data_IF_707663029621
#
_entry.id   IF_707663029621
#
_cell.length_a   1.000
_cell.length_b   1.000
_cell.length_c   1.000
_cell.angle_alpha   90.00
_cell.angle_beta   90.00
_cell.angle_gamma   90.00
#
_symmetry.space_group_name_H-M   'P 1'
#
loop_
_entity.id
_entity.type
_entity.pdbx_description
1 polymer ?
#
# COMPACT_ATOMS: atom_id res chain seq x y z
N UNK A 1 -27.63 18.45 23.79
CA UNK A 1 -28.18 18.28 22.84
C UNK A 1 -27.13 17.75 21.20
N UNK A 2 -26.19 17.67 21.71
CA UNK A 2 -25.40 17.65 20.01
C UNK A 2 -24.85 16.24 19.78
N UNK A 3 -25.51 15.48 19.55
CA UNK A 3 -25.17 14.11 18.66
C UNK A 3 -23.79 14.20 19.19
N UNK A 4 -23.84 12.36 19.74
CA UNK A 4 -23.18 11.08 19.52
C UNK A 4 -22.32 11.59 17.84
N UNK A 5 -21.32 11.50 18.22
CA UNK A 5 -20.49 10.83 16.95
C UNK A 5 -19.81 9.98 17.10
N UNK A 6 -20.88 8.79 17.13
CA UNK A 6 -20.11 6.85 17.55
C UNK A 6 -19.49 6.79 16.39
N UNK A 7 -18.38 6.70 16.38
CA UNK A 7 -16.99 5.93 15.57
C UNK A 7 -17.08 4.94 15.98
N UNK A 8 -17.51 3.95 16.30
CA UNK A 8 -17.30 2.34 16.15
C UNK A 8 -16.82 2.26 15.01
N UNK A 9 -15.49 1.90 15.20
CA UNK A 9 -14.36 1.09 14.18
C UNK A 9 -13.39 0.66 14.94
N UNK A 10 -13.75 -0.40 15.86
CA UNK A 10 -12.60 -1.66 15.46
C UNK A 10 -11.16 -1.50 15.73
N UNK A 11 -11.15 -1.30 17.31
CA UNK A 11 -9.79 -1.77 18.09
C UNK A 11 -9.86 -3.28 18.20
N UNK A 12 -8.29 -3.48 16.66
CA UNK A 12 -8.42 -4.69 16.62
C UNK A 12 -6.28 -4.91 17.80
N UNK A 13 -6.34 -5.08 18.86
CA UNK A 13 -5.63 -5.00 19.31
C UNK A 13 -4.21 -6.46 18.63
N UNK A 14 -3.42 -6.02 18.12
CA UNK A 14 -2.12 -6.78 17.70
C UNK A 14 -1.07 -6.11 17.88
N UNK A 15 -0.93 -5.69 19.23
CA UNK A 15 0.88 -5.67 19.71
C UNK A 15 1.13 -4.53 19.28
N UNK A 16 1.26 -3.35 19.70
CA UNK A 16 2.06 -1.86 20.33
C UNK A 16 3.18 -1.66 18.84
N UNK A 17 2.12 -0.57 18.52
CA UNK A 17 2.62 0.45 17.41
C UNK A 17 1.77 1.77 17.98
N UNK A 18 1.63 2.81 18.26
CA UNK A 18 0.87 4.21 18.30
C UNK A 18 0.43 4.51 16.52
N UNK A 19 -0.42 4.06 15.92
CA UNK A 19 -0.77 4.54 14.42
C UNK A 19 -0.94 6.19 14.65
N UNK A 20 -0.18 6.84 14.58
CA UNK A 20 -0.58 8.32 13.74
C UNK A 20 -1.54 8.06 13.35
N UNK A 21 -2.09 8.86 12.67
CA UNK A 21 -3.51 8.52 11.43
C UNK A 21 -2.48 8.87 10.42
N UNK A 22 -1.58 8.20 9.99
CA UNK A 22 -0.88 7.59 8.80
C UNK A 22 -1.83 7.76 7.56
N UNK A 23 -2.26 9.08 7.04
CA UNK A 23 -3.09 8.97 5.89
C UNK A 23 -1.94 8.34 4.59
N UNK A 24 -3.80 7.39 4.36
CA UNK A 24 -2.68 6.64 2.77
C UNK A 24 -2.03 7.54 2.19
N UNK A 25 -0.82 6.67 1.56
CA UNK A 25 0.34 7.47 0.90
C UNK A 25 -0.08 7.32 -0.27
N UNK A 26 -1.09 6.39 -0.84
CA UNK A 26 -1.71 6.65 -2.37
C UNK A 26 -2.64 7.42 -2.17
N UNK A 27 -3.60 7.95 -1.45
CA UNK A 27 -4.46 8.96 -1.35
C UNK A 27 -3.50 9.99 -1.26
N UNK A 28 -2.49 10.54 -0.31
CA UNK A 28 -1.93 11.64 -0.32
C UNK A 28 -1.37 12.13 -1.80
N UNK A 29 -0.68 11.12 -2.59
CA UNK A 29 -0.23 10.91 -3.51
C UNK A 29 -1.60 11.00 -4.77
N UNK A 30 -2.62 11.26 -4.19
CA UNK A 30 -3.64 10.99 -5.23
C UNK A 30 -4.17 10.06 -6.37
N UNK A 31 -3.08 9.31 -6.32
CA UNK A 31 -3.23 7.71 -6.78
C UNK A 31 -4.39 7.06 -6.69
N UNK A 32 -4.92 7.02 -5.39
CA UNK A 32 -6.59 6.65 -5.59
C UNK A 32 -7.10 7.91 -5.41
N UNK A 33 -7.73 7.94 -6.95
CA UNK A 33 -8.72 9.30 -7.26
C UNK A 33 -8.43 9.15 -8.25
N UNK A 34 -7.18 9.27 -8.65
CA UNK A 34 -6.36 9.85 -9.78
C UNK A 34 -6.90 8.69 -11.03
N UNK A 35 -6.39 7.31 -10.30
CA UNK A 35 -5.68 6.15 -11.13
C UNK A 35 -6.65 5.04 -11.22
N UNK A 36 -6.76 4.87 -9.71
CA UNK A 36 -7.57 4.15 -8.94
C UNK A 36 -8.84 4.29 -7.75
N UNK A 37 -10.00 3.30 -8.09
CA UNK A 37 -10.69 3.52 -6.80
C UNK A 37 -10.25 2.85 -6.02
N UNK A 38 -11.17 3.78 -4.24
CA UNK A 38 -10.38 3.52 -3.25
C UNK A 38 -10.39 1.75 -3.09
N UNK A 39 -9.55 1.29 -2.51
CA UNK A 39 -9.31 -0.89 -2.50
C UNK A 39 -8.87 -0.70 -0.82
N UNK A 40 -9.20 -2.37 -0.37
CA UNK A 40 -8.68 -2.84 0.90
C UNK A 40 -6.89 -3.49 0.24
N UNK A 41 -6.11 -3.21 0.78
CA UNK A 41 -4.90 -4.12 0.43
C UNK A 41 -5.21 -5.52 1.11
N UNK A 42 -5.23 -6.66 0.14
CA UNK A 42 -5.30 -7.63 0.75
C UNK A 42 -4.21 -8.77 0.35
N UNK A 43 -3.06 -8.20 -0.36
CA UNK A 43 -1.59 -9.23 -0.67
C UNK A 43 -0.52 -8.28 -0.92
N UNK A 44 0.36 -8.58 -0.13
CA UNK A 44 1.86 -8.00 -0.63
C UNK A 44 2.37 -8.15 -2.06
N UNK A 45 2.64 -6.41 -2.22
CA UNK A 45 3.07 -6.74 -3.33
C UNK A 45 4.57 -6.07 -2.97
N UNK A 46 5.80 -6.45 -3.60
CA UNK A 46 7.51 -6.31 -3.60
C UNK A 46 7.41 -6.06 -4.38
N UNK A 47 8.37 -4.89 -4.96
CA UNK A 47 9.12 -4.08 -6.20
C UNK A 47 10.28 -3.84 -5.87
N UNK A 48 11.03 -4.45 -6.87
CA UNK A 48 12.78 -3.97 -6.70
C UNK A 48 13.36 -3.95 -7.57
N UNK A 49 14.06 -2.76 -7.84
CA UNK A 49 15.17 -1.70 -8.90
C UNK A 49 16.65 -2.42 -8.21
N UNK A 50 17.54 -3.47 -8.89
CA UNK A 50 18.21 -3.65 -7.86
C UNK A 50 17.99 -4.46 -6.89
N UNK A 51 19.01 -3.34 -5.65
CA UNK A 51 18.60 -3.69 -4.08
C UNK A 51 17.90 -2.81 -3.64
N UNK A 52 16.92 -1.84 -4.22
CA UNK A 52 16.58 -0.83 -3.62
C UNK A 52 14.86 -1.14 -3.87
N UNK A 53 14.50 -0.88 -2.99
CA UNK A 53 12.57 -1.54 -3.01
C UNK A 53 11.86 -0.30 -3.13
N UNK A 54 10.94 -0.23 -3.87
CA UNK A 54 10.14 0.67 -4.25
C UNK A 54 9.04 0.79 -3.25
N UNK A 55 9.15 2.00 -2.43
CA UNK A 55 8.09 2.63 -1.53
C UNK A 55 7.08 3.64 -2.17
N UNK A 56 5.59 3.71 -1.69
CA UNK A 56 4.90 5.07 -2.02
C UNK A 56 5.61 6.48 -1.86
N UNK A 57 5.70 6.99 -3.08
CA UNK A 57 6.22 8.37 -2.87
C UNK A 57 7.83 8.38 -3.18
N UNK A 58 8.42 7.04 -2.98
CA UNK A 58 10.12 7.32 -3.30
C UNK A 58 10.50 7.65 -4.59
N UNK A 59 11.65 8.55 -4.81
CA UNK A 59 12.33 8.91 -6.50
C UNK A 59 13.35 8.13 -7.01
N UNK A 60 12.92 7.66 -7.65
CA UNK A 60 13.86 7.34 -8.43
C UNK A 60 15.05 7.50 -10.04
N UNK A 61 16.29 7.84 -9.68
CA UNK A 61 16.83 8.39 -10.88
C UNK A 61 16.31 7.32 -12.58
N UNK A 62 16.07 7.94 -13.73
CA UNK A 62 15.64 7.04 -14.59
C UNK A 62 17.16 6.27 -15.43
N UNK A 63 18.03 6.06 -14.68
CA UNK A 63 19.30 5.70 -15.16
C UNK A 63 18.99 4.38 -14.16
N UNK A 64 18.24 4.27 -12.79
CA UNK A 64 18.37 2.91 -12.19
C UNK A 64 16.65 2.48 -12.09
N UNK A 65 16.27 2.81 -13.37
CA UNK A 65 14.71 1.97 -13.70
C UNK A 65 15.07 1.50 -15.04
N UNK A 66 15.97 1.69 -15.44
CA UNK A 66 16.16 1.71 -17.67
C UNK A 66 15.44 -0.41 -17.39
N UNK A 67 15.76 -0.91 -16.38
CA UNK A 67 15.72 -2.48 -16.23
C UNK A 67 14.31 -2.41 -15.65
N UNK A 68 13.74 -3.96 -16.19
CA UNK A 68 12.68 -4.32 -15.53
C UNK A 68 12.75 -4.57 -14.22
N UNK A 69 12.27 -4.63 -13.21
CA UNK A 69 12.40 -4.92 -11.39
C UNK A 69 12.12 -6.31 -11.38
N UNK A 70 12.83 -6.53 -9.83
CA UNK A 70 12.69 -8.12 -9.72
C UNK A 70 11.04 -7.82 -9.41
N UNK A 71 10.05 -8.65 -9.09
CA UNK A 71 8.36 -8.47 -8.30
C UNK A 71 8.36 -9.54 -7.55
N UNK A 72 7.73 -9.44 -6.46
CA UNK A 72 7.52 -10.30 -5.71
C UNK A 72 6.14 -10.07 -5.33
N UNK A 73 4.93 -11.22 -5.89
CA UNK A 73 3.55 -11.57 -5.11
C UNK A 73 3.13 -12.11 -4.21
N UNK A 74 2.86 -11.65 -2.87
CA UNK A 74 2.27 -12.80 -1.61
C UNK A 74 0.83 -13.57 -2.37
N UNK A 75 0.14 -14.13 -1.40
CA UNK A 75 -0.83 -14.84 -1.83
C UNK A 75 -0.31 -16.34 -1.39
N UNK A 76 -1.53 -16.98 -0.72
CA UNK A 76 -1.43 -18.58 -0.34
C UNK A 76 -1.54 -19.30 -1.07
N UNK A 77 -2.64 -18.85 -2.26
CA UNK A 77 -3.48 -19.84 -3.15
C UNK A 77 -2.25 -20.00 -3.97
N UNK A 78 -1.69 -21.12 -4.67
CA UNK A 78 -0.99 -20.82 -5.72
C UNK A 78 -1.79 -21.59 -7.25
N UNK A 79 -2.97 -21.16 -7.16
CA UNK A 79 -3.70 -21.67 -8.00
C UNK A 79 -4.57 -20.33 -8.39
N UNK A 80 -4.34 -18.79 -7.67
CA UNK A 80 -4.46 -17.78 -8.50
C UNK A 80 -3.76 -16.99 -9.33
N UNK A 81 -3.97 -16.59 -9.79
CA UNK A 81 -3.00 -15.43 -11.10
C UNK A 81 -3.09 -14.92 -10.82
N UNK A 82 -2.31 -13.52 -10.82
CA UNK A 82 -2.39 -12.12 -10.80
C UNK A 82 -2.02 -11.41 -12.46
N UNK A 83 -2.37 -10.38 -12.56
CA UNK A 83 -1.93 -9.31 -13.60
C UNK A 83 -1.08 -8.10 -12.84
N UNK A 84 -0.03 -7.86 -13.31
CA UNK A 84 0.75 -6.39 -13.15
C UNK A 84 0.85 -5.79 -14.28
#
# INVERSE_FOLDING_TARGET
DCHLIEDHQQYSVVKGKKMRRERDPLVVGRVVGDVLDPFNRSIALRVSYKSREVTNGCDFRPSVVVNQPRVAIGGDDLRVFYTL
#
